data_IF_884878897267
#
_entry.id   IF_884878897267
#
_cell.length_a   1.000
_cell.length_b   1.000
_cell.length_c   1.000
_cell.angle_alpha   90.00
_cell.angle_beta   90.00
_cell.angle_gamma   90.00
#
_symmetry.space_group_name_H-M   'P 1'
#
loop_
_entity.id
_entity.type
_entity.pdbx_description
1 polymer ?
#
# COMPACT_ATOMS: atom_id res chain seq x y z
N UNK A 1 33.27 -19.83 -0.69
CA UNK A 1 32.48 -18.60 -0.29
C UNK A 1 31.07 -19.15 -0.32
N UNK A 2 30.19 -18.64 0.84
CA UNK A 2 28.97 -18.83 0.72
C UNK A 2 28.30 -17.63 -0.15
N UNK A 3 27.41 -17.60 -1.28
CA UNK A 3 27.12 -16.65 -1.68
C UNK A 3 26.10 -16.16 -0.74
N UNK A 4 25.79 -14.85 -0.35
CA UNK A 4 24.81 -14.31 0.43
C UNK A 4 23.42 -14.50 -0.60
N UNK A 5 22.59 -14.24 -0.09
CA UNK A 5 21.15 -13.79 -1.13
C UNK A 5 21.12 -12.32 -1.37
N UNK A 6 21.13 -11.70 -2.25
CA UNK A 6 21.11 -10.05 -1.89
C UNK A 6 19.76 -10.14 -2.85
N UNK A 7 19.04 -9.55 -2.24
CA UNK A 7 17.26 -8.87 -2.60
C UNK A 7 17.01 -7.61 -2.43
N UNK A 8 16.36 -7.68 -3.61
CA UNK A 8 16.15 -6.11 -3.85
C UNK A 8 14.23 -6.17 -3.98
N UNK A 9 14.09 -5.29 -3.51
CA UNK A 9 12.46 -5.16 -3.40
C UNK A 9 11.75 -3.96 -3.82
N UNK A 10 10.61 -4.31 -4.77
CA UNK A 10 10.20 -3.36 -5.52
C UNK A 10 8.73 -2.75 -5.62
N UNK A 11 8.30 -1.64 -4.78
CA UNK A 11 6.96 -1.44 -4.43
C UNK A 11 6.49 -0.84 -5.98
N UNK A 12 5.41 -1.44 -6.66
CA UNK A 12 4.10 -0.19 -6.90
C UNK A 12 3.18 0.52 -6.02
N UNK A 13 3.52 1.62 -6.20
CA UNK A 13 3.27 2.41 -4.68
C UNK A 13 1.55 2.83 -4.89
N UNK A 14 1.24 2.67 -5.96
CA UNK A 14 -0.22 2.99 -6.20
C UNK A 14 -0.88 1.22 -5.66
N UNK A 15 -0.97 0.73 -5.93
CA UNK A 15 -1.17 -0.89 -5.31
C UNK A 15 -0.56 -1.43 -4.16
N UNK A 16 0.63 -0.97 -3.64
CA UNK A 16 0.89 -1.56 -2.44
C UNK A 16 0.11 -0.35 -1.38
N UNK A 17 -0.40 1.02 -1.57
CA UNK A 17 -1.22 1.92 -0.85
C UNK A 17 -2.67 1.33 -0.53
N UNK A 18 -3.03 0.96 -2.12
CA UNK A 18 -4.25 0.19 -1.98
C UNK A 18 -3.77 -0.94 -1.13
N UNK A 19 -3.20 -1.98 -0.92
CA UNK A 19 -2.81 -2.87 -0.09
C UNK A 19 -2.17 -2.86 1.53
N UNK A 20 -2.09 -1.75 1.58
CA UNK A 20 -1.41 -0.80 3.26
C UNK A 20 -3.00 -0.28 3.62
N UNK A 21 -3.55 -0.36 2.89
CA UNK A 21 -5.08 0.71 3.21
C UNK A 21 -6.43 -0.50 3.53
N UNK A 22 -6.23 -2.00 2.97
CA UNK A 22 -6.98 -2.89 3.01
C UNK A 22 -6.40 -3.68 4.16
N UNK A 23 -5.42 -3.73 4.58
CA UNK A 23 -4.52 -4.44 6.12
C UNK A 23 -5.04 -3.47 7.45
N UNK A 24 -5.18 -2.39 7.22
CA UNK A 24 -5.02 -1.05 8.30
C UNK A 24 -7.36 -0.71 8.33
N UNK A 25 -7.67 -1.52 7.41
CA UNK A 25 -9.08 -1.14 7.25
C UNK A 25 -10.34 -2.12 7.26
N UNK A 26 -9.79 -3.15 6.42
CA UNK A 26 -10.45 -4.71 6.13
C UNK A 26 -10.07 -5.84 6.77
N UNK A 27 -9.23 -6.18 6.99
CA UNK A 27 -8.27 -6.87 6.83
C UNK A 27 -8.24 -6.93 8.28
N UNK A 28 -8.57 -8.22 9.40
CA UNK A 28 -8.57 -8.66 10.95
C UNK A 28 -7.37 -8.09 11.88
N UNK A 29 -5.97 -8.07 11.05
CA UNK A 29 -4.69 -7.67 11.45
C UNK A 29 -5.09 -5.91 12.00
N UNK A 30 -6.12 -5.03 11.20
CA UNK A 30 -6.16 -3.69 11.81
C UNK A 30 -5.63 -2.90 11.66
N UNK A 31 -4.35 -3.00 11.06
CA UNK A 31 -2.66 -2.52 11.19
C UNK A 31 -1.77 -2.52 9.17
N UNK A 32 -1.48 -1.04 9.83
CA UNK A 32 -0.65 -0.81 8.25
C UNK A 32 0.91 -1.61 8.44
N UNK A 33 1.02 -2.31 6.89
CA UNK A 33 2.40 -2.99 6.70
C UNK A 33 3.25 -1.61 7.09
N UNK A 34 4.10 -1.77 7.86
CA UNK A 34 5.26 -1.30 8.10
C UNK A 34 6.46 -1.65 6.56
N UNK A 35 7.17 -1.28 6.70
CA UNK A 35 8.27 -1.55 5.10
C UNK A 35 9.28 -2.35 5.91
N UNK A 36 9.93 -1.63 6.63
CA UNK A 36 10.79 -2.01 7.32
C UNK A 36 10.97 -3.47 8.03
N UNK A 37 9.70 -3.72 8.82
CA UNK A 37 9.23 -5.09 9.39
C UNK A 37 8.92 -6.17 7.83
N UNK A 38 8.17 -5.40 6.92
CA UNK A 38 8.05 -6.07 5.40
C UNK A 38 9.45 -7.14 4.83
N UNK A 39 10.17 -6.08 5.00
CA UNK A 39 11.76 -6.42 4.59
C UNK A 39 12.53 -7.52 5.16
N UNK A 40 12.01 -7.20 6.60
CA UNK A 40 12.33 -8.42 7.28
C UNK A 40 11.52 -9.49 7.58
N UNK A 41 10.26 -9.42 7.13
CA UNK A 41 9.62 -10.88 6.76
C UNK A 41 10.08 -11.40 5.43
N UNK A 42 10.68 -10.46 4.55
CA UNK A 42 11.24 -11.28 3.26
C UNK A 42 12.14 -11.20 3.25
N UNK A 43 13.13 -11.16 4.10
CA UNK A 43 14.91 -11.89 4.40
C UNK A 43 14.43 -13.27 5.06
N UNK A 44 13.08 -13.32 6.08
CA UNK A 44 12.99 -14.44 6.74
C UNK A 44 12.58 -15.75 5.82
N UNK A 45 11.56 -15.04 4.93
CA UNK A 45 11.38 -15.95 3.78
C UNK A 45 12.27 -16.79 3.09
N UNK A 46 13.22 -15.72 2.31
CA UNK A 46 14.44 -16.06 1.40
C UNK A 46 15.37 -17.15 2.43
N UNK A 47 15.29 -16.96 3.75
CA UNK A 47 16.43 -17.61 4.81
C UNK A 47 15.63 -18.82 4.89
N UNK A 48 14.17 -19.30 4.75
CA UNK A 48 13.55 -20.29 5.17
C UNK A 48 13.53 -21.36 3.55
N UNK A 49 13.53 -20.64 2.35
CA UNK A 49 13.68 -21.10 1.23
C UNK A 49 15.18 -21.77 0.72
N UNK A 50 15.90 -21.04 1.11
CA UNK A 50 17.37 -21.67 0.99
C UNK A 50 18.27 -22.12 1.92
N UNK A 51 18.06 -22.04 3.09
CA UNK A 51 18.32 -22.18 4.67
C UNK A 51 19.67 -21.76 4.52
N UNK A 52 20.18 -20.91 3.76
CA UNK A 52 20.93 -20.07 4.42
C UNK A 52 20.54 -19.30 5.90
N UNK A 53 21.71 -18.77 6.24
CA UNK A 53 21.64 -17.98 7.34
C UNK A 53 21.08 -16.60 7.48
N UNK A 54 20.34 -16.09 7.95
CA UNK A 54 19.37 -15.01 8.39
C UNK A 54 20.03 -13.79 7.68
N UNK A 55 21.61 -13.65 8.45
CA UNK A 55 22.24 -12.38 8.19
C UNK A 55 23.15 -12.81 6.74
N UNK A 56 22.84 -14.01 6.30
CA UNK A 56 23.21 -13.58 4.72
C UNK A 56 22.13 -13.68 3.35
N UNK A 57 21.00 -13.20 4.26
CA UNK A 57 19.67 -12.65 3.50
C UNK A 57 19.69 -11.46 3.97
N UNK A 58 19.84 -10.59 2.38
CA UNK A 58 19.93 -9.01 2.57
C UNK A 58 19.14 -8.52 1.60
N UNK A 59 18.47 -7.69 2.41
CA UNK A 59 17.53 -6.55 1.44
C UNK A 59 18.70 -5.36 0.86
N UNK A 60 19.20 -5.80 -0.17
CA UNK A 60 20.26 -4.37 -0.52
C UNK A 60 19.50 -3.31 -1.05
N UNK A 61 18.58 -3.39 -1.66
CA UNK A 61 18.02 -2.31 -2.37
C UNK A 61 16.13 -2.15 -2.35
N UNK A 62 15.36 -1.11 -2.42
CA UNK A 62 14.22 -0.87 -2.63
C UNK A 62 13.60 0.34 -2.84
N UNK A 63 12.90 -0.25 -3.60
CA UNK A 63 12.61 0.81 -4.78
C UNK A 63 10.99 1.26 -4.46
N UNK A 64 10.32 2.85 -4.69
CA UNK A 64 8.75 2.93 -4.54
C UNK A 64 8.88 3.66 -5.42
N UNK A 65 8.12 3.37 -6.86
CA UNK A 65 7.43 3.96 -8.02
C UNK A 65 6.01 4.41 -7.97
N UNK A 66 5.82 5.63 -7.66
CA UNK A 66 4.63 6.10 -8.08
C UNK A 66 4.37 7.83 -8.59
N UNK A 67 3.29 7.96 -9.05
CA UNK A 67 2.93 9.19 -9.95
C UNK A 67 2.76 9.87 -8.49
N UNK A 68 3.50 11.58 -8.57
CA UNK A 68 3.16 12.58 -7.84
C UNK A 68 3.20 13.91 -8.11
N UNK A 69 2.14 15.06 -7.71
CA UNK A 69 2.33 16.41 -8.29
C UNK A 69 3.49 16.75 -7.02
N UNK A 70 4.43 17.57 -7.63
CA UNK A 70 5.02 17.59 -7.09
C UNK A 70 4.15 19.01 -5.48
N UNK A 71 4.92 17.74 -3.80
CA UNK A 71 4.27 18.83 -2.79
C UNK A 71 5.70 18.36 -1.95
N UNK A 72 5.28 19.46 -0.68
CA UNK A 72 6.58 19.33 0.38
C UNK A 72 6.23 17.65 0.72
N UNK A 73 7.52 17.80 1.67
CA UNK A 73 7.67 16.31 1.96
C UNK A 73 6.77 15.84 3.00
N UNK A 74 6.13 14.45 2.98
CA UNK A 74 4.75 14.12 3.77
C UNK A 74 5.78 13.13 5.20
N UNK A 75 4.94 13.02 5.83
CA UNK A 75 5.21 11.59 6.82
C UNK A 75 5.59 10.30 6.28
N UNK A 76 4.76 10.52 5.26
CA UNK A 76 5.30 9.29 4.46
C UNK A 76 6.81 8.61 4.02
N UNK A 77 7.17 10.16 3.21
CA UNK A 77 8.72 10.13 2.84
C UNK A 77 9.45 9.77 3.78
N UNK A 78 9.13 10.78 4.65
CA UNK A 78 10.22 10.05 6.33
C UNK A 78 10.12 8.35 6.61
N UNK A 79 9.06 7.57 5.95
CA UNK A 79 8.62 6.31 6.94
C UNK A 79 9.72 5.53 5.62
N UNK A 80 9.75 5.79 4.55
CA UNK A 80 10.34 5.71 3.03
C UNK A 80 11.82 5.60 3.15
N UNK A 81 12.07 7.12 3.49
CA UNK A 81 13.88 7.16 4.33
C UNK A 81 14.06 6.15 5.08
N UNK A 82 13.27 6.22 6.11
CA UNK A 82 13.85 5.48 7.34
C UNK A 82 13.94 4.05 7.07
N UNK A 83 13.03 3.26 6.37
CA UNK A 83 13.35 2.04 5.74
C UNK A 83 14.38 1.59 4.76
N UNK A 84 15.00 3.20 4.27
CA UNK A 84 16.00 2.87 3.16
C UNK A 84 15.48 2.47 1.94
N UNK A 85 14.25 2.96 1.45
CA UNK A 85 13.53 2.76 0.22
C UNK A 85 14.05 3.83 -0.58
N UNK A 86 14.33 3.84 -1.98
CA UNK A 86 14.56 4.83 -3.14
C UNK A 86 13.34 5.21 -3.48
N UNK A 87 12.32 6.42 -3.49
CA UNK A 87 11.91 6.82 -3.46
C UNK A 87 11.84 7.43 -5.53
N UNK A 88 11.16 6.99 -6.20
CA UNK A 88 10.74 7.38 -7.50
C UNK A 88 9.64 8.11 -7.44
N UNK A 89 9.36 9.65 -7.80
CA UNK A 89 8.15 10.63 -8.29
C UNK A 89 8.10 10.75 -9.68
N UNK A 90 7.08 10.78 -10.24
CA UNK A 90 6.48 10.45 -11.61
C UNK A 90 5.61 11.86 -11.81
N UNK A 91 5.49 12.68 -12.68
CA UNK A 91 4.65 13.94 -12.99
C UNK A 91 3.15 13.12 -13.34
N UNK A 92 2.20 13.80 -12.93
CA UNK A 92 0.88 14.08 -13.30
C UNK A 92 0.37 14.38 -14.36
N UNK A 93 0.01 13.68 -15.06
CA UNK A 93 -0.51 14.35 -16.56
C UNK A 93 -2.03 14.35 -16.72
N UNK A 94 -2.20 15.41 -16.27
CA UNK A 94 -4.00 15.77 -15.99
C UNK A 94 -4.22 15.44 -15.02
N UNK A 95 -3.73 15.23 -13.73
CA UNK A 95 -4.39 14.51 -12.77
C UNK A 95 -3.97 12.95 -12.29
N UNK A 96 -3.56 12.38 -14.04
CA UNK A 96 -3.44 11.13 -13.90
C UNK A 96 -1.97 10.45 -13.72
N UNK A 97 -1.86 9.94 -13.38
CA UNK A 97 -0.38 8.52 -13.21
C UNK A 97 0.04 7.76 -14.09
N UNK A 98 0.85 8.24 -15.41
CA UNK A 98 1.13 7.78 -16.63
C UNK A 98 2.82 7.58 -16.96
N UNK A 99 3.09 6.15 -16.81
CA UNK A 99 4.32 6.06 -17.23
C UNK A 99 4.69 5.25 -16.05
N UNK A 100 4.04 5.40 -15.21
CA UNK A 100 4.74 4.26 -13.83
C UNK A 100 4.79 2.91 -14.22
N UNK A 101 4.07 2.00 -14.67
CA UNK A 101 4.63 0.42 -14.76
C UNK A 101 5.52 0.58 -15.89
N UNK A 102 5.46 1.38 -16.69
CA UNK A 102 6.90 1.26 -17.51
C UNK A 102 8.02 1.98 -16.92
N UNK A 103 8.24 2.90 -15.85
CA UNK A 103 9.27 3.46 -15.42
C UNK A 103 9.73 2.30 -14.25
N UNK A 104 8.49 1.65 -13.40
CA UNK A 104 8.78 0.46 -12.53
C UNK A 104 9.13 -1.02 -13.37
N UNK A 105 8.80 -1.15 -14.30
CA UNK A 105 9.71 -2.16 -15.25
C UNK A 105 10.93 -1.89 -15.62
N UNK A 106 11.26 -0.38 -15.47
CA UNK A 106 12.68 -0.83 -16.54
C UNK A 106 13.51 -0.34 -15.44
N UNK A 107 13.04 0.28 -14.40
CA UNK A 107 13.74 0.53 -12.94
C UNK A 107 14.27 -1.01 -12.32
N UNK A 108 12.85 -2.09 -12.15
CA UNK A 108 13.74 -3.18 -11.95
C UNK A 108 14.32 -4.15 -12.28
N UNK A 109 13.77 -3.78 -14.13
CA UNK A 109 15.30 -4.38 -14.72
C UNK A 109 16.37 -3.99 -15.02
N UNK A 110 16.65 -2.92 -14.94
CA UNK A 110 17.97 -2.34 -14.85
C UNK A 110 18.80 -2.54 -13.16
N UNK A 111 18.27 -2.63 -12.39
CA UNK A 111 18.73 -3.47 -10.40
C UNK A 111 18.66 -4.52 -11.18
N UNK A 112 17.95 -5.37 -11.29
CA UNK A 112 18.26 -6.83 -11.40
C UNK A 112 19.02 -6.94 -12.36
N UNK A 113 19.51 -6.78 -13.77
CA UNK A 113 20.63 -6.37 -14.43
C UNK A 113 22.10 -5.96 -14.03
N UNK A 114 21.98 -4.44 -13.56
CA UNK A 114 23.52 -4.59 -13.05
C UNK A 114 24.16 -4.49 -11.83
N UNK A 115 22.81 -4.55 -10.62
CA UNK A 115 23.31 -5.37 -9.70
C UNK A 115 23.35 -6.53 -9.40
N UNK A 116 24.30 -7.81 -8.11
CA UNK A 116 23.97 -8.73 -8.16
C UNK A 116 22.70 -9.23 -7.43
N UNK A 117 21.58 -9.23 -7.77
CA UNK A 117 20.31 -9.64 -7.15
C UNK A 117 20.42 -10.71 -7.84
N UNK A 118 20.34 -11.64 -6.76
CA UNK A 118 19.48 -12.95 -6.81
C UNK A 118 17.97 -13.13 -7.11
N UNK A 119 17.43 -12.31 -5.75
CA UNK A 119 15.83 -12.35 -5.67
C UNK A 119 15.37 -10.81 -5.88
N UNK A 120 14.31 -11.36 -6.63
CA UNK A 120 13.86 -9.74 -7.11
C UNK A 120 12.36 -10.25 -6.36
N UNK A 121 12.02 -9.61 -5.40
CA UNK A 121 10.37 -9.28 -5.24
C UNK A 121 9.40 -7.71 -5.45
N UNK A 122 8.31 -8.32 -6.41
CA UNK A 122 7.62 -7.58 -6.74
C UNK A 122 6.64 -7.01 -6.06
N UNK A 123 6.73 -6.37 -5.08
CA UNK A 123 5.06 -6.07 -4.69
C UNK A 123 4.18 -4.96 -4.97
N UNK A 124 3.61 -5.71 -6.03
CA UNK A 124 2.38 -5.16 -7.02
C UNK A 124 1.33 -6.47 -7.33
N UNK A 125 0.49 -6.78 -7.62
CA UNK A 125 -0.93 -7.58 -8.20
C UNK A 125 -1.21 -7.37 -9.79
N UNK A 126 -0.41 -6.09 -11.14
CA UNK A 126 -0.74 -5.59 -11.84
C UNK A 126 -0.33 -7.01 -12.98
N UNK A 127 -1.44 -7.21 -13.85
CA UNK A 127 -0.98 -8.62 -14.96
C UNK A 127 0.38 -7.58 -16.02
N UNK A 128 0.25 -6.21 -16.22
CA UNK A 128 1.02 -5.95 -17.24
C UNK A 128 2.22 -6.26 -16.41
N UNK A 129 2.90 -6.26 -15.33
CA UNK A 129 4.07 -7.03 -15.22
C UNK A 129 4.47 -8.27 -15.80
N UNK A 130 3.43 -9.11 -16.02
CA UNK A 130 3.90 -10.72 -16.35
C UNK A 130 4.97 -10.81 -17.28
N UNK A 131 5.37 -9.98 -18.47
CA UNK A 131 6.52 -10.31 -19.28
C UNK A 131 7.71 -9.54 -18.26
N UNK A 132 7.78 -8.78 -17.81
CA UNK A 132 8.86 -8.94 -16.73
C UNK A 132 9.36 -9.67 -15.78
N UNK A 133 8.43 -10.18 -15.25
CA UNK A 133 8.91 -11.69 -14.20
C UNK A 133 9.28 -12.20 -15.10
N UNK A 134 7.99 -12.86 -16.07
CA UNK A 134 8.62 -14.17 -17.15
C UNK A 134 10.67 -13.74 -17.46
N UNK A 135 10.66 -12.70 -17.68
CA UNK A 135 12.01 -12.38 -18.44
C UNK A 135 13.90 -12.48 -17.33
N UNK A 136 13.11 -11.91 -16.10
CA UNK A 136 14.07 -12.17 -14.80
C UNK A 136 13.87 -13.50 -14.55
N UNK A 137 12.88 -14.37 -14.83
CA UNK A 137 13.51 -15.70 -14.43
C UNK A 137 13.83 -16.44 -15.53
N UNK A 138 13.69 -15.92 -16.80
CA UNK A 138 14.85 -16.64 -18.16
C UNK A 138 15.74 -16.35 -17.57
N UNK A 139 16.39 -15.01 -16.65
CA UNK A 139 17.80 -15.04 -16.76
C UNK A 139 18.51 -15.49 -15.33
N UNK A 140 17.45 -16.37 -14.65
CA UNK A 140 17.91 -17.37 -13.53
C UNK A 140 17.98 -16.61 -12.34
N UNK A 141 17.41 -15.31 -12.20
CA UNK A 141 16.89 -14.37 -11.25
C UNK A 141 15.28 -14.50 -10.73
N UNK A 142 15.85 -14.87 -8.91
CA UNK A 142 14.36 -15.65 -8.57
C UNK A 142 13.20 -14.17 -8.56
N UNK A 143 12.43 -14.50 -8.83
CA UNK A 143 10.95 -13.41 -9.10
C UNK A 143 10.30 -14.02 -7.71
N UNK A 144 9.74 -13.08 -6.88
CA UNK A 144 8.81 -13.22 -5.61
C UNK A 144 7.93 -12.10 -5.80
N UNK A 145 6.05 -13.12 -5.79
CA UNK A 145 5.59 -12.02 -5.89
C UNK A 145 4.67 -12.26 -5.18
N UNK A 146 4.81 -11.64 -3.87
CA UNK A 146 3.80 -11.49 -2.72
C UNK A 146 2.47 -11.67 -3.08
N UNK A 147 1.32 -12.65 -2.76
CA UNK A 147 0.26 -12.71 -3.46
C UNK A 147 -1.15 -12.25 -2.31
N UNK A 148 -1.77 -11.47 -2.84
CA UNK A 148 -2.96 -11.33 -2.34
C UNK A 148 -4.11 -11.82 -2.99
N UNK A 149 -5.18 -12.72 -2.28
CA UNK A 149 -6.76 -13.04 -3.14
C UNK A 149 -7.35 -12.67 -2.11
N UNK A 150 -8.00 -11.37 -1.91
CA UNK A 150 -9.04 -11.00 -1.06
C UNK A 150 -10.60 -11.36 -1.35
N UNK A 151 -10.31 -12.68 -1.74
CA UNK A 151 -11.76 -13.42 -1.42
C UNK A 151 -12.24 -13.30 -0.66
N UNK A 152 -12.37 -12.18 0.49
CA UNK A 152 -13.12 -12.19 1.98
C UNK A 152 -14.52 -13.30 1.33
N UNK A 153 -14.77 -13.90 2.81
CA UNK A 153 -16.05 -14.17 2.87
C UNK A 153 -16.96 -13.22 3.01
N UNK A 154 -17.42 -12.26 2.09
CA UNK A 154 -18.20 -11.47 2.08
C UNK A 154 -19.54 -12.11 3.42
N UNK A 155 -19.73 -11.27 4.02
CA UNK A 155 -20.82 -11.43 5.40
C UNK A 155 -21.86 -11.11 4.43
N UNK A 156 -22.87 -11.81 4.36
CA UNK A 156 -24.18 -10.94 3.53
C UNK A 156 -24.60 -9.54 4.30
N UNK A 157 -24.05 -9.14 5.13
CA UNK A 157 -23.87 -8.21 6.02
C UNK A 157 -23.05 -6.69 5.53
N UNK A 158 -22.18 -7.01 4.99
CA UNK A 158 -21.47 -5.91 4.27
C UNK A 158 -21.16 -6.13 2.96
N UNK A 159 -21.19 -5.50 1.67
CA UNK A 159 -20.42 -5.53 0.76
C UNK A 159 -19.28 -5.39 0.17
N UNK A 160 -18.24 -6.24 -0.72
CA UNK A 160 -16.86 -5.94 -0.92
C UNK A 160 -16.44 -4.38 -0.82
N UNK A 161 -15.58 -4.12 -0.35
CA UNK A 161 -15.05 -2.64 -0.60
C UNK A 161 -14.84 -2.61 -2.13
N UNK A 162 -15.08 -1.38 -2.22
CA UNK A 162 -15.04 -1.11 -4.04
C UNK A 162 -13.74 -1.58 -5.13
N UNK A 163 -12.72 -1.33 -4.18
CA UNK A 163 -11.45 -2.43 -4.51
C UNK A 163 -10.62 -3.67 -4.15
N UNK A 164 -10.61 -4.19 -4.14
CA UNK A 164 -9.94 -5.55 -3.12
C UNK A 164 -8.41 -5.68 -3.63
N UNK A 165 -7.59 -5.61 -3.01
CA UNK A 165 -6.30 -6.25 -3.59
C UNK A 165 -6.04 -7.46 -4.34
N UNK A 166 -5.73 -7.90 -5.72
CA UNK A 166 -5.80 -8.85 -5.92
C UNK A 166 -4.50 -9.35 -6.99
N UNK A 167 -3.96 -10.13 -7.02
CA UNK A 167 -2.43 -10.57 -7.85
C UNK A 167 -3.13 -11.17 -8.72
N UNK A 168 -3.05 -10.63 -9.87
CA UNK A 168 -3.43 -11.25 -11.28
C UNK A 168 -2.51 -12.49 -11.73
N UNK A 169 -3.44 -13.64 -12.16
CA UNK A 169 -3.38 -15.25 -12.15
C UNK A 169 -2.00 -14.65 -13.36
N UNK A 170 -1.97 -14.40 -14.24
CA UNK A 170 -0.67 -14.07 -15.28
C UNK A 170 0.60 -14.03 -14.73
N UNK A 171 0.62 -12.64 -13.53
CA UNK A 171 1.95 -12.70 -12.68
C UNK A 171 2.09 -13.65 -11.92
N UNK A 172 1.39 -14.46 -11.17
CA UNK A 172 1.45 -15.56 -9.85
C UNK A 172 2.38 -16.62 -10.99
N UNK A 173 1.88 -17.03 -12.58
CA UNK A 173 2.40 -17.70 -13.36
C UNK A 173 3.61 -17.56 -13.26
N UNK A 174 3.70 -16.60 -13.85
CA UNK A 174 5.56 -16.07 -14.25
C UNK A 174 6.76 -15.76 -13.30
N UNK A 175 5.96 -15.57 -11.83
CA UNK A 175 7.05 -15.79 -10.75
C UNK A 175 7.33 -16.92 -10.17
N UNK A 176 8.86 -17.04 -9.70
CA UNK A 176 9.40 -18.39 -9.21
C UNK A 176 8.61 -18.48 -8.18
N UNK A 177 8.20 -17.89 -7.40
CA UNK A 177 7.52 -18.11 -5.89
C UNK A 177 6.28 -17.00 -5.60
N UNK A 178 5.44 -17.57 -5.21
CA UNK A 178 3.99 -16.82 -5.00
C UNK A 178 3.32 -16.60 -3.49
N UNK A 179 4.41 -16.30 -2.14
CA UNK A 179 3.85 -16.52 -0.91
C UNK A 179 2.36 -15.94 -0.96
N UNK A 180 1.79 -16.35 0.13
CA UNK A 180 0.56 -15.51 0.44
C UNK A 180 1.31 -14.59 1.26
N UNK A 181 0.53 -13.29 1.88
CA UNK A 181 0.82 -12.35 2.06
C UNK A 181 0.91 -12.89 3.58
N UNK A 182 -0.07 -13.37 4.49
CA UNK A 182 -0.53 -13.97 5.67
C UNK A 182 0.41 -14.61 5.67
N UNK A 183 1.10 -16.07 4.68
CA UNK A 183 2.07 -16.82 4.97
C UNK A 183 3.20 -15.89 5.07
N UNK A 184 3.84 -15.32 4.74
CA UNK A 184 5.11 -14.73 4.46
C UNK A 184 5.52 -13.56 5.99
N UNK A 185 3.96 -13.35 6.45
CA UNK A 185 3.62 -12.54 7.86
C UNK A 185 3.59 -13.52 8.63
N UNK A 186 2.89 -14.60 8.68
CA UNK A 186 2.72 -15.65 10.01
C UNK A 186 3.94 -15.64 10.89
N UNK A 187 5.28 -16.15 10.68
CA UNK A 187 6.02 -16.24 11.40
C UNK A 187 6.63 -15.03 12.28
N UNK A 188 5.67 -13.75 12.17
CA UNK A 188 5.61 -12.41 12.74
C UNK A 188 4.72 -12.37 13.93
N UNK A 189 3.88 -13.35 13.65
CA UNK A 189 3.05 -13.42 14.94
C UNK A 189 3.76 -14.59 15.90
N UNK A 190 4.71 -15.38 15.99
CA UNK A 190 5.42 -15.78 17.01
C UNK A 190 6.17 -14.93 18.22
N UNK A 191 5.88 -15.51 19.25
CA UNK A 191 6.84 -14.38 20.56
C UNK A 191 7.97 -14.53 20.09
N UNK A 192 8.66 -15.79 20.03
CA UNK A 192 10.18 -15.84 19.01
C UNK A 192 10.88 -14.78 18.33
N UNK A 193 9.55 -14.34 17.64
CA UNK A 193 9.76 -13.83 15.97
C UNK A 193 11.49 -12.59 16.77
N UNK A 194 12.37 -12.73 15.80
CA UNK A 194 13.42 -12.01 16.49
C UNK A 194 14.18 -10.92 15.67
N UNK A 195 13.24 -10.44 14.65
CA UNK A 195 12.85 -9.23 13.42
C UNK A 195 11.90 -8.19 13.77
N UNK A 196 11.67 -7.24 13.22
CA UNK A 196 10.96 -6.34 13.50
C UNK A 196 9.59 -6.61 12.88
N UNK A 197 8.44 -5.88 13.57
CA UNK A 197 7.09 -6.73 13.53
C UNK A 197 6.65 -6.16 11.83
N UNK A 198 5.85 -6.62 10.70
CA UNK A 198 5.68 -6.24 9.41
C UNK A 198 4.31 -5.55 9.83
N UNK A 199 3.99 -5.01 11.13
CA UNK A 199 2.85 -4.52 10.82
C UNK A 199 2.51 -3.39 12.34
N UNK A 200 2.20 -2.35 11.96
CA UNK A 200 1.93 -1.11 12.96
C UNK A 200 0.71 -0.76 12.80
N UNK A 201 0.10 -0.73 14.18
CA UNK A 201 -1.11 -0.61 14.41
C UNK A 201 -1.26 1.01 14.64
N UNK A 202 -2.10 1.50 13.71
CA UNK A 202 -2.47 2.63 13.70
C UNK A 202 -3.26 3.21 14.88
N UNK A 203 -2.29 3.81 16.15
CA UNK A 203 -2.41 4.01 17.75
C UNK A 203 -1.13 3.46 18.53
N UNK A 204 0.01 3.14 17.58
CA UNK A 204 1.54 2.93 18.09
C UNK A 204 2.30 4.13 17.81
N UNK A 205 2.32 5.03 18.68
CA UNK A 205 3.00 6.50 18.62
C UNK A 205 4.30 5.65 18.40
N UNK A 206 4.91 5.58 17.16
CA UNK A 206 6.48 5.38 16.54
C UNK A 206 7.07 6.94 17.24
N UNK A 207 7.20 7.39 18.26
CA UNK A 207 8.13 8.13 18.42
C UNK A 207 9.01 9.01 17.68
N UNK A 208 9.00 9.82 16.78
CA UNK A 208 10.09 10.46 16.25
C UNK A 208 8.93 11.50 15.23
N UNK A 209 8.90 12.64 15.61
CA UNK A 209 8.68 13.61 14.46
C UNK A 209 6.99 13.78 14.49
N UNK A 210 6.28 14.57 15.46
CA UNK A 210 5.48 15.90 15.07
C UNK A 210 4.78 15.48 14.01
N UNK A 211 3.57 14.58 14.16
CA UNK A 211 2.54 13.99 13.19
C UNK A 211 1.01 14.16 13.71
N UNK A 212 0.27 15.19 13.15
CA UNK A 212 -1.10 15.62 13.49
C UNK A 212 -1.51 14.05 14.07
N UNK A 213 -2.48 14.52 15.28
CA UNK A 213 -3.34 13.14 15.50
C UNK A 213 -4.35 12.50 14.41
N UNK A 214 -4.24 11.60 13.67
CA UNK A 214 -5.31 11.34 13.00
C UNK A 214 -6.48 11.26 13.53
N UNK A 215 -6.86 11.87 14.59
CA UNK A 215 -8.29 11.90 15.14
C UNK A 215 -9.54 11.65 14.00
N UNK A 216 -10.74 10.82 14.17
CA UNK A 216 -11.89 10.95 12.84
C UNK A 216 -12.44 12.66 13.93
N UNK A 217 -12.37 13.09 12.87
CA UNK A 217 -13.38 14.43 12.72
C UNK A 217 -14.41 14.35 12.80
N UNK A 218 -15.26 15.46 13.57
CA UNK A 218 -16.90 15.09 13.53
C UNK A 218 -17.20 16.31 12.37
N UNK A 219 -18.60 15.61 11.79
CA UNK A 219 -18.85 17.37 10.59
C UNK A 219 -20.51 16.56 10.65
N UNK A 220 -21.17 17.72 9.84
CA UNK A 220 -22.72 17.12 9.16
C UNK A 220 -22.41 17.38 7.70
N UNK A 221 -22.98 16.59 7.24
CA UNK A 221 -23.93 16.59 5.89
C UNK A 221 -24.41 17.69 5.30
N UNK A 222 -23.49 18.87 4.70
CA UNK A 222 -24.23 20.00 4.34
C UNK A 222 -24.67 20.52 3.24
N UNK A 223 -24.42 19.64 2.37
CA UNK A 223 -24.85 19.61 0.39
C UNK A 223 -24.81 18.44 -0.05
N UNK A 224 -26.09 17.50 -0.20
CA UNK A 224 -25.69 17.06 -1.26
C UNK A 224 -26.98 16.71 -2.17
N UNK A 225 -26.61 16.72 -3.30
CA UNK A 225 -28.17 17.13 -4.53
C UNK A 225 -28.25 15.63 -4.83
N UNK A 226 -29.32 15.32 -5.02
CA UNK A 226 -30.03 14.00 -6.02
C UNK A 226 -29.32 13.58 -6.85
N UNK A 227 -29.19 12.84 -7.55
CA UNK A 227 -28.12 12.30 -8.66
C UNK A 227 -27.06 12.71 -8.83
N UNK A 228 -26.53 13.38 -7.99
CA UNK A 228 -24.64 14.01 -7.80
C UNK A 228 -24.25 13.11 -7.12
N UNK A 229 -22.92 12.51 -7.97
CA UNK A 229 -21.87 11.34 -7.36
C UNK A 229 -20.81 11.88 -5.94
N UNK A 230 -21.42 13.51 -5.76
CA UNK A 230 -20.31 13.80 -4.61
C UNK A 230 -21.37 14.57 -3.26
N UNK A 231 -21.03 15.03 -2.30
CA UNK A 231 -21.84 15.58 -1.85
C UNK A 231 -20.44 16.50 -0.94
N UNK A 232 -20.85 17.50 0.18
CA UNK A 232 -20.31 18.37 1.17
C UNK A 232 -20.45 17.99 2.47
N UNK A 233 -19.34 18.17 3.42
CA UNK A 233 -19.14 18.12 4.73
C UNK A 233 -18.97 19.19 5.31
N UNK A 234 -19.36 19.86 6.38
CA UNK A 234 -18.91 21.11 7.20
C UNK A 234 -18.67 19.81 8.60
N UNK A 235 -17.06 20.22 8.55
CA UNK A 235 -16.30 19.60 10.24
C UNK A 235 -17.07 20.97 11.91
N UNK A 236 -16.74 20.15 12.80
CA UNK A 236 -16.98 20.83 13.63
C UNK A 236 -16.32 22.41 14.29
N UNK A 237 -15.15 22.64 13.31
CA UNK A 237 -14.14 24.20 12.87
C UNK A 237 -14.51 24.59 11.70
N UNK A 238 -16.08 24.47 11.12
CA UNK A 238 -16.16 25.06 10.03
C UNK A 238 -15.53 24.88 8.94
N UNK A 239 -14.98 24.11 8.75
CA UNK A 239 -14.41 23.64 7.42
C UNK A 239 -14.96 22.78 6.72
N UNK A 240 -14.98 22.98 5.10
CA UNK A 240 -15.48 22.58 4.61
C UNK A 240 -14.90 21.03 3.37
N UNK A 241 -15.78 19.87 3.45
CA UNK A 241 -14.62 18.59 3.05
C UNK A 241 -15.51 18.15 2.06
N UNK A 242 -14.99 17.80 0.33
CA UNK A 242 -15.67 16.96 -0.06
C UNK A 242 -15.75 15.40 0.22
N UNK A 243 -16.91 14.99 -0.28
CA UNK A 243 -16.93 13.37 -0.08
C UNK A 243 -17.97 13.01 -1.41
N UNK A 244 -16.77 12.01 -1.62
CA UNK A 244 -17.72 10.80 -2.78
C UNK A 244 -18.69 10.07 -2.53
N UNK A 245 -19.79 9.83 -3.41
CA UNK A 245 -20.28 8.87 -3.25
C UNK A 245 -19.60 7.37 -2.77
N UNK A 246 -18.82 7.03 -3.48
CA UNK A 246 -17.73 6.06 -2.91
C UNK A 246 -16.72 5.71 -1.98
N UNK A 247 -17.15 6.88 -1.14
CA UNK A 247 -16.25 7.27 0.00
C UNK A 247 -17.96 6.71 1.57
N UNK A 248 -19.06 6.60 1.13
CA UNK A 248 -20.03 6.43 1.85
C UNK A 248 -19.87 5.34 2.36
N UNK A 249 -20.61 4.91 3.86
CA UNK A 249 -20.92 3.66 4.41
C UNK A 249 -21.79 2.59 3.33
N UNK A 250 -21.70 1.44 3.81
CA UNK A 250 -23.03 0.45 3.14
C UNK A 250 -23.77 0.80 2.27
N UNK A 251 -23.51 0.89 0.85
CA UNK A 251 -24.60 0.73 0.35
C UNK A 251 -25.68 2.13 -0.19
N UNK A 252 -25.07 3.37 0.80
CA UNK A 252 -25.49 4.54 0.78
C UNK A 252 -24.70 5.25 -0.63
N UNK A 253 -26.15 5.86 -1.59
CA UNK A 253 -25.97 6.49 -2.77
C UNK A 253 -25.65 7.58 -2.26
N UNK A 254 -26.41 8.04 -1.37
CA UNK A 254 -26.34 9.91 -0.51
C UNK A 254 -26.91 9.93 0.62
N UNK A 255 -26.34 10.93 1.53
CA UNK A 255 -26.44 11.23 2.78
C UNK A 255 -27.28 12.39 3.11
N UNK A 256 -28.44 12.28 3.73
CA UNK A 256 -29.52 13.34 3.72
C UNK A 256 -28.04 14.48 4.11
N UNK A 257 -28.82 16.12 4.04
CA UNK A 257 -27.99 17.27 4.80
C UNK A 257 -28.27 17.00 5.85
N UNK A 258 -27.61 17.26 7.03
CA UNK A 258 -28.19 17.40 8.63
C UNK A 258 -27.63 15.93 9.02
N UNK A 259 -27.38 15.02 8.10
CA UNK A 259 -27.00 13.80 9.09
C UNK A 259 -25.20 14.20 9.57
N UNK A 260 -25.15 13.89 10.98
CA UNK A 260 -24.00 14.15 11.59
C UNK A 260 -23.39 12.90 11.37
N UNK A 261 -21.91 12.87 11.03
CA UNK A 261 -21.29 12.13 10.29
C UNK A 261 -19.82 12.20 11.43
N UNK A 262 -18.79 10.81 10.93
CA UNK A 262 -17.30 11.14 11.38
C UNK A 262 -16.54 10.49 9.86
N UNK A 263 -15.42 11.27 10.08
CA UNK A 263 -14.82 10.77 9.04
C UNK A 263 -13.64 11.27 8.93
N UNK A 264 -12.49 10.29 8.11
CA UNK A 264 -11.15 10.77 8.22
C UNK A 264 -10.88 11.35 6.88
N UNK A 265 -9.27 12.09 6.78
CA UNK A 265 -9.49 13.04 5.72
C UNK A 265 -8.13 14.33 6.01
N UNK A 266 -7.21 14.54 5.10
CA UNK A 266 -6.20 15.60 5.03
C UNK A 266 -6.73 17.09 5.07
N UNK A 267 -6.43 17.91 5.52
CA UNK A 267 -7.17 19.24 5.65
C UNK A 267 -6.63 19.78 4.40
N UNK A 268 -5.73 19.18 3.90
CA UNK A 268 -4.77 19.81 2.89
C UNK A 268 -5.50 19.36 1.77
N UNK A 269 -6.06 20.11 0.59
CA UNK A 269 -6.75 19.92 -0.75
C UNK A 269 -5.80 19.08 -1.28
N UNK A 270 -5.93 18.23 -2.20
CA UNK A 270 -5.48 17.58 -3.53
C UNK A 270 -5.47 18.86 -4.33
N UNK A 271 -4.21 19.27 -5.02
CA UNK A 271 -3.95 20.15 -5.97
C UNK A 271 -5.00 19.73 -7.13
N UNK A 272 -5.21 21.30 -7.67
CA UNK A 272 -6.06 21.36 -8.30
C UNK A 272 -7.90 21.19 -8.25
N UNK A 273 -7.93 21.08 -6.50
CA UNK A 273 -9.24 20.90 -5.85
C UNK A 273 -9.41 22.26 -4.89
N UNK A 274 -10.29 22.18 -4.54
CA UNK A 274 -10.46 23.95 -3.82
C UNK A 274 -11.06 23.56 -2.53
N UNK A 275 -11.20 22.19 -2.00
CA UNK A 275 -12.08 21.54 -0.85
C UNK A 275 -11.58 20.04 -0.59
N UNK A 276 -10.89 19.82 0.78
CA UNK A 276 -9.84 18.46 1.13
C UNK A 276 -11.28 17.35 1.33
N UNK A 277 -10.73 16.12 0.83
CA UNK A 277 -11.78 15.07 0.16
C UNK A 277 -11.97 14.57 1.93
N UNK A 278 -13.08 13.91 2.25
CA UNK A 278 -13.62 13.05 3.20
C UNK A 278 -13.46 11.74 2.76
N UNK A 279 -12.81 11.20 3.60
CA UNK A 279 -13.01 9.36 3.54
C UNK A 279 -13.35 8.82 4.83
N UNK A 280 -13.98 7.19 4.36
CA UNK A 280 -13.78 6.30 5.55
C UNK A 280 -14.94 7.32 6.63
N UNK A 281 -15.88 7.49 5.70
CA UNK A 281 -17.45 8.15 6.55
C UNK A 281 -17.95 7.24 7.61
N UNK A 282 -18.50 7.72 8.20
CA UNK A 282 -19.60 6.81 9.32
C UNK A 282 -20.52 7.24 9.57
N UNK A 283 -21.88 7.13 9.87
CA UNK A 283 -22.99 8.29 10.56
C UNK A 283 -22.69 7.94 11.83
N UNK A 284 -23.34 8.88 12.60
CA UNK A 284 -23.04 9.09 14.17
C UNK A 284 -24.52 8.87 14.77
#
# INVERSE_FOLDING_TARGET
VGQGADIGVFYDGTWFAYLSDFYATVHPRAARIALDGFHDAVRWYVHTETGLALDDCAVHESHYVRGRIETPATSFDAVLAAAGVVRHDLPLHGGKEKGADVHFALEVWERATTAPLQWVVLVTGDADFTPLATRLTARGVRVVVPVVDASWPVSAAAPPPAWTPRTAAPLRAAATSTPDFDVLFAPADRADYPLRQPFVRSGGVVASGAGLPRGRRRGTVTGWRAGQPHGFITDTRGGSWFVSRDDLPDGHTVLPTGTPVSFTGSPTPTPGRKYPRAYAIRRE
#
